data_IF_693034104917
#
_entry.id   IF_693034104917
#
_cell.length_a   1.000
_cell.length_b   1.000
_cell.length_c   1.000
_cell.angle_alpha   90.00
_cell.angle_beta   90.00
_cell.angle_gamma   90.00
#
_symmetry.space_group_name_H-M   'P 1'
#
loop_
_entity.id
_entity.type
_entity.pdbx_description
1 polymer ?
#
# COMPACT_ATOMS: atom_id res chain seq x y z
N UNK A 1 -5.34 11.81 28.05
CA UNK A 1 -4.12 12.51 27.19
C UNK A 1 -3.42 12.16 26.21
N UNK A 2 -3.19 12.08 24.95
CA UNK A 2 -3.26 11.69 23.82
C UNK A 2 -0.99 11.45 24.29
N UNK A 3 -0.79 10.84 24.16
CA UNK A 3 0.72 10.69 24.24
C UNK A 3 1.15 11.51 22.54
N UNK A 4 2.18 12.16 23.15
CA UNK A 4 2.77 13.09 21.44
C UNK A 4 3.54 11.66 21.14
N UNK A 5 2.95 11.26 20.62
CA UNK A 5 4.03 9.74 19.87
C UNK A 5 4.93 10.26 18.67
N UNK A 6 6.16 10.74 18.73
CA UNK A 6 6.95 10.90 18.13
C UNK A 6 6.89 9.66 17.04
N UNK A 7 6.38 9.61 15.82
CA UNK A 7 5.94 8.74 14.53
C UNK A 7 7.50 7.91 14.86
N UNK A 8 7.17 6.64 14.71
CA UNK A 8 8.93 5.53 15.19
C UNK A 8 9.20 5.75 13.91
N UNK A 9 10.44 5.77 14.49
CA UNK A 9 11.95 5.93 13.53
C UNK A 9 12.19 4.72 12.66
N UNK A 10 12.71 4.90 11.31
CA UNK A 10 12.73 3.64 10.74
C UNK A 10 13.91 2.93 10.94
N UNK A 11 15.01 3.70 11.81
CA UNK A 11 16.46 3.10 11.99
C UNK A 11 16.39 2.80 13.46
N UNK A 12 15.67 2.82 14.26
CA UNK A 12 15.52 2.64 15.78
C UNK A 12 14.38 1.50 15.41
N UNK A 13 13.24 1.60 15.10
CA UNK A 13 12.10 0.68 15.21
C UNK A 13 11.30 0.46 14.09
N UNK A 14 12.09 -0.39 13.18
CA UNK A 14 11.78 -0.53 11.86
C UNK A 14 10.93 -1.28 11.73
N UNK A 15 10.08 -2.29 12.65
CA UNK A 15 8.88 -3.15 12.25
C UNK A 15 7.87 -2.15 12.78
N UNK A 16 8.05 -1.23 13.97
CA UNK A 16 6.44 -0.38 13.77
C UNK A 16 6.77 0.36 13.04
N UNK A 17 7.58 1.15 12.06
CA UNK A 17 7.44 2.26 11.35
C UNK A 17 7.18 1.71 10.50
N UNK A 18 6.92 0.45 9.80
CA UNK A 18 6.79 -0.38 8.82
C UNK A 18 4.77 -1.12 8.87
N UNK A 19 4.51 -0.89 10.35
CA UNK A 19 3.61 -1.44 10.65
C UNK A 19 2.23 -0.31 10.49
N UNK A 20 3.28 1.26 10.93
CA UNK A 20 2.50 2.28 10.84
C UNK A 20 2.06 2.74 9.27
N UNK A 21 3.53 2.44 8.57
CA UNK A 21 3.54 2.93 7.33
C UNK A 21 1.83 1.93 6.79
N UNK A 22 2.08 0.69 6.91
CA UNK A 22 1.04 -0.49 6.70
C UNK A 22 -0.47 0.21 6.76
N UNK A 23 -0.64 0.25 7.89
CA UNK A 23 -1.94 0.87 8.36
C UNK A 23 -2.60 2.45 8.07
N UNK A 24 -1.47 3.37 7.85
CA UNK A 24 -1.91 4.62 6.72
C UNK A 24 -2.51 3.75 5.01
N UNK A 25 -1.30 2.99 4.37
CA UNK A 25 -1.82 2.55 3.29
C UNK A 25 -3.20 1.61 3.26
N UNK A 26 -3.63 0.73 4.34
CA UNK A 26 -4.91 0.69 4.45
C UNK A 26 -6.27 1.57 4.87
N UNK A 27 -5.86 2.57 4.98
CA UNK A 27 -6.54 3.75 5.65
C UNK A 27 -7.15 4.52 4.34
N UNK A 28 -5.84 4.61 3.29
CA UNK A 28 -5.88 5.09 1.91
C UNK A 28 -6.90 4.14 0.97
N UNK A 29 -6.33 2.77 1.25
CA UNK A 29 -7.38 1.74 0.38
C UNK A 29 -9.15 1.66 0.79
N UNK A 30 -9.04 2.34 2.03
CA UNK A 30 -11.00 2.25 2.67
C UNK A 30 -11.28 3.51 1.87
N UNK A 31 -10.44 4.50 1.69
CA UNK A 31 -10.76 5.78 0.82
C UNK A 31 -10.81 5.76 -0.30
N UNK A 32 -10.65 3.99 -0.79
CA UNK A 32 -10.42 4.09 -2.61
C UNK A 32 -9.69 4.67 -3.44
N UNK A 33 -8.78 5.22 -2.35
CA UNK A 33 -7.35 5.75 -2.89
C UNK A 33 -6.70 4.73 -4.54
N UNK A 34 -5.99 5.07 -5.30
CA UNK A 34 -5.17 5.04 -6.36
C UNK A 34 -3.51 4.79 -5.25
N UNK A 35 -2.91 3.50 -6.04
CA UNK A 35 -1.88 3.57 -5.23
C UNK A 35 -0.55 4.98 -5.41
N UNK A 36 -1.00 5.48 -6.49
CA UNK A 36 -0.03 7.01 -6.69
C UNK A 36 -0.85 8.18 -6.02
N UNK A 37 -1.83 8.18 -5.25
CA UNK A 37 -2.74 9.13 -4.51
C UNK A 37 -2.34 8.72 -3.14
N UNK A 38 -2.51 7.61 -2.64
CA UNK A 38 -1.94 6.85 -1.57
C UNK A 38 -0.25 7.93 -1.26
N UNK A 39 0.42 7.41 -2.27
CA UNK A 39 1.68 7.46 -2.07
C UNK A 39 1.73 8.96 -1.70
N UNK A 40 1.03 9.90 -2.94
CA UNK A 40 1.29 11.21 -2.69
C UNK A 40 1.05 12.00 -1.37
N UNK A 41 -0.40 11.11 -1.06
CA UNK A 41 -0.67 11.20 0.21
C UNK A 41 0.37 11.11 1.16
N UNK A 42 0.61 9.81 1.45
CA UNK A 42 1.20 9.45 2.58
C UNK A 42 3.22 10.73 2.37
N UNK A 43 3.52 10.92 1.17
CA UNK A 43 4.71 11.96 1.34
C UNK A 43 4.22 13.12 1.91
N UNK A 44 3.07 13.81 1.08
CA UNK A 44 2.52 15.03 1.70
C UNK A 44 2.18 15.26 3.18
N UNK A 45 1.53 14.45 4.07
CA UNK A 45 0.26 14.57 5.39
C UNK A 45 1.25 13.96 6.39
N UNK A 46 2.45 12.74 5.79
CA UNK A 46 2.97 12.03 6.93
C UNK A 46 4.72 12.04 6.53
N UNK A 47 4.85 12.59 5.54
CA UNK A 47 6.24 13.03 5.58
C UNK A 47 7.12 11.38 5.43
N UNK A 48 6.35 10.41 4.53
CA UNK A 48 6.97 9.23 4.33
C UNK A 48 7.17 9.39 3.17
N UNK A 49 9.14 9.13 3.10
CA UNK A 49 9.76 8.44 1.37
C UNK A 49 8.86 7.85 0.66
N UNK A 50 8.11 8.60 -0.66
CA UNK A 50 8.06 7.42 -1.49
C UNK A 50 7.81 6.43 -2.22
N UNK A 51 9.27 5.86 -1.78
CA UNK A 51 9.93 4.54 -1.75
C UNK A 51 10.07 3.63 -0.88
N UNK A 52 8.91 4.14 0.62
CA UNK A 52 9.16 3.07 1.45
C UNK A 52 7.55 2.30 1.26
N UNK A 53 6.82 3.61 1.10
CA UNK A 53 4.93 3.24 0.77
C UNK A 53 5.11 2.73 -0.37
N UNK A 54 5.76 2.50 -1.96
CA UNK A 54 6.10 1.63 -2.85
C UNK A 54 5.99 0.27 -1.84
N UNK A 55 7.23 0.12 -1.64
CA UNK A 55 7.78 -0.90 -1.17
C UNK A 55 6.67 -1.81 -0.20
N UNK A 56 6.19 -1.27 0.80
CA UNK A 56 5.34 -1.45 1.74
C UNK A 56 3.96 -1.98 1.13
N UNK A 57 3.55 -1.05 -0.09
CA UNK A 57 2.81 -1.34 -1.04
C UNK A 57 2.65 -2.92 -1.71
N UNK A 58 3.56 -3.47 -2.17
CA UNK A 58 3.99 -3.91 -3.21
C UNK A 58 4.37 -5.05 -2.55
N UNK A 59 4.18 -5.47 -1.41
CA UNK A 59 4.37 -6.77 -0.33
C UNK A 59 3.20 -6.73 -0.14
N UNK A 60 2.28 -6.05 0.34
CA UNK A 60 0.95 -6.15 0.79
C UNK A 60 0.42 -6.92 -0.99
N UNK A 61 0.63 -6.40 -2.23
CA UNK A 61 -0.11 -6.61 -2.99
C UNK A 61 0.44 -8.38 -2.99
N UNK A 62 1.76 -8.68 -2.59
CA UNK A 62 2.08 -9.85 -3.17
C UNK A 62 1.45 -11.04 -2.34
N UNK A 63 1.24 -10.66 -0.42
CA UNK A 63 0.81 -11.40 0.08
C UNK A 63 -0.63 -11.55 0.12
N UNK A 64 -1.64 -10.14 -0.33
CA UNK A 64 -2.77 -10.20 0.23
C UNK A 64 -3.55 -10.40 -1.61
N UNK A 65 -3.03 -11.08 -2.65
CA UNK A 65 -3.50 -10.98 -3.79
C UNK A 65 -5.45 -10.87 -4.16
N UNK A 66 -5.45 -11.89 -3.61
CA UNK A 66 -7.17 -11.90 -4.07
C UNK A 66 -7.67 -10.39 -3.29
N UNK A 67 -7.73 -9.78 -2.44
CA UNK A 67 -8.46 -8.72 -2.08
C UNK A 67 -7.74 -7.23 -2.76
N UNK A 68 -6.52 -7.78 -3.71
CA UNK A 68 -6.32 -6.68 -4.03
C UNK A 68 -6.83 -6.51 -5.56
N UNK A 69 -7.01 -8.43 -6.23
CA UNK A 69 -7.84 -8.24 -7.36
C UNK A 69 -9.24 -7.79 -7.19
N UNK A 70 -10.00 -7.95 -5.91
CA UNK A 70 -11.52 -7.48 -5.67
C UNK A 70 -11.50 -5.91 -5.85
N UNK A 71 -10.09 -5.51 -5.03
CA UNK A 71 -10.05 -3.54 -4.53
C UNK A 71 -9.96 -3.31 -5.81
N UNK A 72 -9.19 -3.61 -7.27
CA UNK A 72 -9.17 -2.84 -8.35
C UNK A 72 -10.36 -3.54 -9.19
N UNK A 73 -10.88 -3.87 -9.30
CA UNK A 73 -12.47 -4.65 -10.15
C UNK A 73 -13.12 -3.54 -9.51
N UNK A 74 -13.55 -3.45 -8.36
CA UNK A 74 -14.46 -2.11 -7.57
C UNK A 74 -13.97 -0.86 -8.35
N UNK A 75 -12.65 -0.74 -7.89
CA UNK A 75 -11.82 0.58 -8.50
C UNK A 75 -12.56 1.10 -10.18
N UNK A 76 -12.14 0.38 -10.57
CA UNK A 76 -12.32 0.21 -12.21
C UNK A 76 -13.99 0.48 -12.82
N UNK A 77 -14.95 -0.02 -11.87
CA UNK A 77 -16.10 0.14 -12.17
C UNK A 77 -16.74 1.55 -11.73
N UNK A 78 -15.86 2.17 -10.99
CA UNK A 78 -16.45 3.97 -10.19
C UNK A 78 -15.72 4.50 -11.22
N UNK A 79 -14.99 4.31 -11.86
CA UNK A 79 -14.64 5.26 -13.25
C UNK A 79 -13.50 5.62 -13.18
N UNK A 80 -12.20 5.17 -12.42
CA UNK A 80 -11.24 6.03 -11.85
C UNK A 80 -10.40 5.01 -10.72
N UNK A 81 -9.47 4.68 -12.02
CA UNK A 81 -8.09 4.23 -12.13
C UNK A 81 -7.56 2.95 -13.06
N UNK A 82 -6.19 3.12 -13.59
CA UNK A 82 -5.72 2.51 -14.39
C UNK A 82 -5.01 1.82 -14.49
N UNK A 83 -5.26 0.13 -14.75
CA UNK A 83 -4.67 -1.47 -14.00
C UNK A 83 -3.20 -0.63 -14.20
N UNK A 84 -2.86 -1.84 -13.05
CA UNK A 84 -1.65 -2.01 -12.19
C UNK A 84 -1.49 -3.91 -12.79
N UNK A 85 -1.62 -4.36 -13.44
CA UNK A 85 -2.36 -5.79 -13.59
C UNK A 85 -0.69 -6.27 -13.87
N UNK A 86 0.21 -5.98 -14.16
CA UNK A 86 1.06 -6.70 -14.90
C UNK A 86 2.36 -7.29 -13.60
N UNK A 87 2.11 -7.59 -12.75
CA UNK A 87 3.05 -8.10 -11.79
C UNK A 87 2.64 -9.37 -11.07
N UNK A 88 1.14 -9.21 -11.41
CA UNK A 88 0.36 -11.19 -10.76
C UNK A 88 0.86 -12.37 -11.49
N UNK A 89 1.53 -12.28 -12.66
CA UNK A 89 1.51 -13.69 -13.89
C UNK A 89 2.77 -14.53 -13.63
N UNK A 90 3.40 -13.94 -12.90
CA UNK A 90 4.88 -14.71 -12.90
C UNK A 90 5.05 -16.00 -11.98
N UNK A 91 4.43 -16.18 -10.94
CA UNK A 91 4.38 -17.47 -10.05
C UNK A 91 3.15 -18.77 -10.32
N UNK A 92 3.24 -18.90 -11.62
CA UNK A 92 1.82 -20.00 -12.08
C UNK A 92 3.58 -21.53 -12.62
N UNK A 93 3.68 -22.28 -12.18
CA UNK A 93 4.58 -23.47 -12.62
C UNK A 93 3.92 -24.11 -13.11
N UNK A 94 4.76 -24.47 -14.79
CA UNK A 94 4.21 -24.57 -15.74
C UNK A 94 4.20 -26.16 -15.58
N UNK A 95 2.87 -26.83 -15.85
CA UNK A 95 2.57 -28.59 -15.44
C UNK A 95 3.73 -29.15 -16.61
N UNK A 96 4.59 -29.73 -16.62
CA UNK A 96 5.07 -30.82 -17.22
C UNK A 96 4.29 -32.08 -17.59
#
# INVERSE_FOLDING_TARGET
MYLKHPLPCLHCQPHDYIRMVQHMIERCLLLQMSRDDCVKALAKYAKIEPIISLTVWKELLKENKAFFRDYFQIAQLKGGLNSEEESIKKDDPKPL
#
